data_IF_625761117562
#
_entry.id   IF_625761117562
#
_cell.length_a   1.000
_cell.length_b   1.000
_cell.length_c   1.000
_cell.angle_alpha   90.00
_cell.angle_beta   90.00
_cell.angle_gamma   90.00
#
_symmetry.space_group_name_H-M   'P 1'
#
loop_
_entity.id
_entity.type
_entity.pdbx_description
1 polymer ?
#
# COMPACT_ATOMS: atom_id res chain seq x y z
N UNK A 1 66.77 -3.55 18.19
CA UNK A 1 66.88 -4.19 19.55
C UNK A 1 64.95 -4.41 19.89
N UNK A 2 64.93 -5.68 20.05
CA UNK A 2 63.06 -5.73 20.19
C UNK A 2 62.85 -5.51 21.57
N UNK A 3 61.71 -4.43 21.72
CA UNK A 3 61.39 -4.16 22.69
C UNK A 3 60.68 -5.35 23.49
N UNK A 4 61.03 -5.96 24.29
CA UNK A 4 60.19 -7.12 24.74
C UNK A 4 59.48 -6.94 25.47
N UNK A 5 58.11 -7.63 25.28
CA UNK A 5 56.83 -6.87 26.37
C UNK A 5 57.08 -7.26 27.98
N UNK A 6 56.38 -6.39 28.47
CA UNK A 6 56.33 -6.54 29.84
C UNK A 6 56.46 -8.12 30.31
N UNK A 7 55.21 -8.77 29.67
CA UNK A 7 55.06 -9.86 30.17
C UNK A 7 56.31 -11.30 29.53
N UNK A 8 56.68 -10.56 29.14
CA UNK A 8 58.11 -11.65 28.47
C UNK A 8 59.06 -10.78 29.38
N UNK A 9 59.11 -9.83 29.81
CA UNK A 9 59.75 -9.38 31.23
C UNK A 9 60.05 -9.84 32.37
N UNK A 10 58.77 -10.53 32.66
CA UNK A 10 58.14 -11.25 34.03
C UNK A 10 58.38 -12.48 34.15
N UNK A 11 58.11 -13.22 32.34
CA UNK A 11 58.35 -14.51 32.57
C UNK A 11 59.88 -15.08 32.47
N UNK A 12 60.83 -13.96 32.06
CA UNK A 12 62.16 -14.04 32.01
C UNK A 12 62.72 -13.97 33.58
N UNK A 13 61.98 -13.10 34.38
CA UNK A 13 62.20 -12.91 35.86
C UNK A 13 61.94 -13.76 36.87
N UNK A 14 61.57 -14.88 35.84
CA UNK A 14 60.87 -16.07 36.83
C UNK A 14 59.47 -16.01 37.33
N UNK A 15 58.84 -14.85 37.80
CA UNK A 15 57.57 -14.34 38.77
C UNK A 15 56.39 -15.33 37.78
N UNK A 16 56.46 -15.69 36.53
CA UNK A 16 55.41 -16.78 35.61
C UNK A 16 55.71 -17.32 34.64
N UNK A 17 54.87 -18.87 35.15
CA UNK A 17 54.88 -19.74 34.24
C UNK A 17 54.55 -20.04 32.88
N UNK A 18 55.28 -20.35 32.06
CA UNK A 18 54.84 -20.43 30.31
C UNK A 18 53.69 -20.82 30.47
N UNK A 19 53.07 -21.72 31.64
CA UNK A 19 51.96 -22.39 31.23
C UNK A 19 51.20 -21.47 31.36
N UNK A 20 50.93 -20.55 32.59
CA UNK A 20 50.08 -19.43 33.09
C UNK A 20 49.57 -18.42 31.59
N UNK A 21 51.09 -18.17 31.32
CA UNK A 21 51.01 -17.13 30.29
C UNK A 21 50.14 -17.88 28.71
N UNK A 22 50.08 -18.97 28.17
CA UNK A 22 49.93 -19.62 27.55
C UNK A 22 48.24 -19.97 27.61
N UNK A 23 47.97 -20.04 28.61
CA UNK A 23 46.12 -20.66 29.11
C UNK A 23 45.43 -19.32 29.01
N UNK A 24 46.20 -18.11 29.59
CA UNK A 24 45.32 -17.18 29.47
C UNK A 24 45.55 -16.16 28.02
N UNK A 25 46.18 -16.43 27.26
CA UNK A 25 46.57 -15.92 25.95
C UNK A 25 45.03 -17.04 25.27
N UNK A 26 45.06 -18.58 25.49
CA UNK A 26 44.00 -19.02 24.90
C UNK A 26 42.93 -18.70 25.58
N UNK A 27 42.51 -18.09 26.43
CA UNK A 27 41.15 -17.94 27.01
C UNK A 27 40.80 -16.65 26.64
N UNK A 28 41.59 -15.53 26.46
CA UNK A 28 41.62 -14.20 25.86
C UNK A 28 40.79 -14.37 24.51
N UNK A 29 41.62 -15.57 23.12
CA UNK A 29 41.16 -15.35 22.11
C UNK A 29 39.70 -16.37 21.84
N UNK A 30 39.44 -17.19 22.89
CA UNK A 30 38.15 -17.89 23.20
C UNK A 30 37.06 -17.03 23.38
N UNK A 31 37.38 -15.91 24.40
CA UNK A 31 36.37 -15.19 24.92
C UNK A 31 36.08 -14.25 23.68
N UNK A 32 37.15 -13.36 23.08
CA UNK A 32 37.15 -12.39 21.99
C UNK A 32 35.98 -12.98 20.45
N UNK A 33 36.44 -14.49 20.36
CA UNK A 33 35.85 -14.93 19.61
C UNK A 33 34.14 -15.28 20.02
N UNK A 34 33.85 -15.68 20.89
CA UNK A 34 32.40 -15.95 21.43
C UNK A 34 31.76 -14.62 21.86
N UNK A 35 32.42 -13.46 21.78
CA UNK A 35 32.07 -11.92 21.83
C UNK A 35 31.75 -11.41 20.22
N UNK A 36 32.46 -12.04 19.34
CA UNK A 36 32.37 -11.54 18.01
C UNK A 36 30.61 -12.55 17.18
N UNK A 37 31.03 -13.97 17.72
CA UNK A 37 29.79 -14.49 17.14
C UNK A 37 28.61 -14.03 17.82
N UNK A 38 28.52 -13.53 19.09
CA UNK A 38 27.36 -13.19 19.82
C UNK A 38 27.20 -11.53 19.37
N UNK A 39 28.18 -11.16 18.50
CA UNK A 39 27.41 -9.86 17.87
C UNK A 39 26.69 -10.27 16.55
N UNK A 40 27.27 -10.68 15.87
CA UNK A 40 26.64 -11.64 14.83
C UNK A 40 25.57 -11.86 14.55
N UNK A 41 25.65 -13.01 15.75
CA UNK A 41 24.12 -13.17 15.47
C UNK A 41 22.68 -12.22 15.91
N UNK A 42 23.63 -11.19 16.89
CA UNK A 42 22.62 -10.09 17.19
C UNK A 42 22.28 -9.55 16.15
N UNK A 43 22.97 -9.24 14.99
CA UNK A 43 23.09 -8.02 14.15
C UNK A 43 21.84 -8.61 13.08
N UNK A 44 22.41 -9.86 12.89
CA UNK A 44 21.54 -11.24 12.16
C UNK A 44 20.24 -11.11 12.34
N UNK A 45 19.65 -11.34 13.49
CA UNK A 45 18.53 -11.38 14.28
C UNK A 45 17.74 -9.64 14.25
N UNK A 46 18.49 -8.78 14.08
CA UNK A 46 18.00 -7.11 14.23
C UNK A 46 17.67 -7.11 12.88
N UNK A 47 18.48 -7.34 11.70
CA UNK A 47 18.56 -7.55 9.76
C UNK A 47 17.05 -8.42 9.74
N UNK A 48 16.61 -9.75 10.25
CA UNK A 48 15.89 -10.47 9.92
C UNK A 48 14.31 -9.03 10.40
N UNK A 49 14.32 -8.76 12.09
CA UNK A 49 13.50 -8.39 12.56
C UNK A 49 12.81 -6.61 11.93
N UNK A 50 14.00 -6.27 11.47
CA UNK A 50 13.88 -5.00 10.41
C UNK A 50 13.18 -5.87 9.30
N UNK A 51 13.31 -6.66 8.24
CA UNK A 51 12.44 -6.90 7.10
C UNK A 51 11.51 -6.93 7.30
N UNK A 52 11.06 -7.73 8.43
CA UNK A 52 9.65 -8.44 8.72
C UNK A 52 8.68 -7.17 9.22
N UNK A 53 9.65 -6.45 10.46
CA UNK A 53 8.37 -5.55 10.44
C UNK A 53 8.72 -4.18 9.30
N UNK A 54 9.12 -4.35 8.56
CA UNK A 54 9.27 -2.96 7.25
C UNK A 54 8.07 -4.11 6.23
N UNK A 55 8.16 -5.18 5.68
CA UNK A 55 6.81 -5.96 5.22
C UNK A 55 5.39 -5.74 5.94
N UNK A 56 5.38 -5.85 7.30
CA UNK A 56 3.99 -5.48 7.75
C UNK A 56 3.95 -4.08 7.92
N UNK A 57 4.67 -3.11 8.27
CA UNK A 57 4.14 -1.60 7.94
C UNK A 57 3.67 -1.21 6.33
N UNK A 58 4.19 -1.82 5.46
CA UNK A 58 4.08 -1.90 4.50
C UNK A 58 2.55 -2.25 3.80
N UNK A 59 2.15 -3.27 4.16
CA UNK A 59 1.01 -4.13 4.16
C UNK A 59 -0.20 -3.31 4.81
N UNK A 60 0.24 -2.65 5.94
CA UNK A 60 -0.30 -2.09 7.15
C UNK A 60 -0.82 -0.48 6.27
N UNK A 61 0.54 0.02 5.54
CA UNK A 61 0.14 1.63 5.02
C UNK A 61 -1.02 1.27 3.66
N UNK A 62 -0.65 0.20 3.23
CA UNK A 62 -1.42 -0.31 1.57
C UNK A 62 -3.21 -0.47 2.36
N UNK A 63 -3.30 -1.23 3.29
CA UNK A 63 -4.44 -0.97 3.97
C UNK A 63 -5.04 -0.11 4.20
N UNK A 64 -3.94 0.76 4.87
CA UNK A 64 -4.70 2.58 5.48
C UNK A 64 -5.11 3.26 4.15
N UNK A 65 -4.04 3.09 2.88
CA UNK A 65 -4.29 4.10 1.92
C UNK A 65 -5.85 3.56 0.98
N UNK A 66 -6.04 2.42 1.05
CA UNK A 66 -7.39 1.96 0.66
C UNK A 66 -8.29 2.18 1.50
N UNK A 67 -8.24 2.08 2.36
CA UNK A 67 -9.52 2.73 3.56
C UNK A 67 -9.60 4.52 3.05
N UNK A 68 -8.34 5.29 3.33
CA UNK A 68 -8.71 6.29 2.78
C UNK A 68 -9.26 7.14 1.73
N UNK A 69 -9.21 6.14 0.88
CA UNK A 69 -9.58 6.46 -0.85
C UNK A 69 -11.03 5.69 -0.59
N UNK A 70 -11.46 5.04 0.19
CA UNK A 70 -13.10 4.65 0.45
C UNK A 70 -13.71 5.43 1.06
N UNK A 71 -12.69 6.22 1.87
CA UNK A 71 -13.64 7.05 2.96
C UNK A 71 -13.49 8.55 2.20
N UNK A 72 -12.84 8.88 1.47
CA UNK A 72 -12.95 9.88 0.70
C UNK A 72 -13.59 10.15 -0.34
N UNK A 73 -14.00 8.70 -1.05
CA UNK A 73 -15.63 8.13 -1.85
C UNK A 73 -16.63 8.13 -0.96
N UNK A 74 -16.93 8.53 0.03
CA UNK A 74 -17.77 8.21 0.79
C UNK A 74 -18.21 9.68 1.18
N UNK A 75 -16.95 10.23 1.38
CA UNK A 75 -17.76 11.90 1.75
C UNK A 75 -17.62 12.49 0.59
N UNK A 76 -17.19 12.30 -0.92
CA UNK A 76 -17.53 12.47 -2.18
C UNK A 76 -18.87 12.29 -2.27
N UNK A 77 -19.86 11.02 -2.37
CA UNK A 77 -21.20 10.97 -2.09
C UNK A 77 -21.96 11.47 -1.57
N UNK A 78 -21.77 11.68 -0.38
CA UNK A 78 -22.37 12.28 1.06
C UNK A 78 -22.25 13.83 0.52
N UNK A 79 -21.60 14.50 0.14
CA UNK A 79 -21.89 15.81 -0.25
C UNK A 79 -22.49 16.34 -1.50
N UNK A 80 -22.11 15.14 -2.37
CA UNK A 80 -22.90 15.69 -3.91
C UNK A 80 -24.32 14.14 -3.67
N UNK A 81 -24.70 14.31 -2.83
CA UNK A 81 -25.98 13.28 -2.97
C UNK A 81 -27.12 13.80 -2.94
N UNK A 82 -28.16 13.74 -4.11
CA UNK A 82 -29.26 14.30 -4.73
C UNK A 82 -30.27 13.94 -3.57
N UNK A 83 -30.43 14.56 -2.66
CA UNK A 83 -32.34 13.75 -2.56
C UNK A 83 -33.48 13.92 -3.22
N UNK A 84 -34.09 12.59 -2.77
CA UNK A 84 -34.75 11.69 -3.72
C UNK A 84 -36.34 11.65 -3.08
N UNK A 85 -36.50 12.37 -2.34
CA UNK A 85 -37.92 12.26 -1.34
C UNK A 85 -39.10 12.47 -2.36
N UNK A 86 -39.01 13.07 -3.54
CA UNK A 86 -40.46 12.55 -4.04
C UNK A 86 -40.65 11.76 -5.14
N UNK A 87 -39.65 10.96 -4.92
CA UNK A 87 -39.70 9.90 -6.30
C UNK A 87 -40.59 8.69 -6.48
N UNK A 88 -41.38 8.71 -7.47
CA UNK A 88 -42.68 7.43 -7.71
C UNK A 88 -42.49 6.90 -8.63
N UNK A 89 -41.06 6.95 -9.96
CA UNK A 89 -40.80 6.14 -10.62
C UNK A 89 -39.71 5.03 -10.48
N UNK A 90 -39.76 3.83 -10.83
CA UNK A 90 -38.63 3.06 -10.29
C UNK A 90 -37.85 3.05 -11.58
N UNK A 91 -37.00 3.03 -11.30
CA UNK A 91 -35.84 3.01 -12.49
C UNK A 91 -34.72 1.38 -11.82
N UNK A 92 -34.90 0.68 -12.90
CA UNK A 92 -34.11 -0.56 -12.43
C UNK A 92 -32.61 -0.51 -12.97
N UNK A 93 -31.49 -1.05 -12.67
CA UNK A 93 -30.10 -0.87 -12.49
C UNK A 93 -29.63 -1.87 -12.21
N UNK A 94 -28.46 -2.55 -12.97
CA UNK A 94 -28.30 -3.68 -12.75
C UNK A 94 -26.37 -3.69 -11.78
N UNK A 95 -26.52 -4.27 -10.77
CA UNK A 95 -25.33 -4.17 -9.69
C UNK A 95 -24.84 -5.13 -9.57
N UNK A 96 -23.95 -5.68 -10.60
CA UNK A 96 -23.23 -6.77 -10.99
C UNK A 96 -23.65 -7.71 -11.65
N UNK A 97 -24.28 -9.20 -11.44
CA UNK A 97 -25.25 -9.63 -11.46
C UNK A 97 -26.68 -9.62 -10.92
N UNK A 98 -27.27 -8.39 -10.14
CA UNK A 98 -28.25 -8.51 -9.29
C UNK A 98 -29.20 -6.93 -10.34
N UNK A 99 -30.16 -7.42 -10.29
CA UNK A 99 -31.40 -5.99 -10.84
C UNK A 99 -31.74 -5.72 -9.66
N UNK A 100 -31.24 -4.18 -9.49
CA UNK A 100 -31.79 -3.71 -8.33
C UNK A 100 -32.66 -2.25 -8.74
N UNK A 101 -33.35 -1.88 -7.97
CA UNK A 101 -34.65 -0.43 -8.52
C UNK A 101 -34.52 0.31 -7.34
N UNK A 102 -34.23 1.78 -8.15
CA UNK A 102 -34.31 2.62 -7.47
C UNK A 102 -35.79 3.41 -7.74
N UNK A 103 -36.44 4.28 -6.58
CA UNK A 103 -37.38 5.82 -6.61
C UNK A 103 -36.72 6.76 -6.64
N UNK A 104 -37.25 7.29 -8.43
CA UNK A 104 -36.27 8.87 -8.17
C UNK A 104 -37.71 9.48 -9.04
N UNK A 105 -37.07 10.81 -9.50
CA UNK A 105 -38.31 11.62 -10.01
C UNK A 105 -38.05 11.77 -11.32
N UNK A 106 -38.94 12.00 -12.22
CA UNK A 106 -39.03 11.71 -13.67
C UNK A 106 -37.50 12.93 -14.37
N UNK A 107 -37.58 13.84 -13.92
CA UNK A 107 -36.15 14.87 -14.02
C UNK A 107 -35.19 14.56 -13.80
N UNK A 108 -35.03 13.25 -12.50
CA UNK A 108 -33.91 12.66 -12.20
C UNK A 108 -33.47 11.33 -13.28
N UNK A 109 -34.49 10.68 -13.02
CA UNK A 109 -34.60 9.72 -14.45
C UNK A 109 -34.06 9.92 -15.72
N UNK A 110 -34.50 11.02 -16.18
CA UNK A 110 -33.87 11.68 -17.44
C UNK A 110 -33.01 12.11 -17.28
N UNK A 111 -31.72 12.51 -16.39
CA UNK A 111 -30.86 12.88 -16.05
C UNK A 111 -30.36 11.83 -16.01
N UNK A 112 -30.35 10.53 -15.06
CA UNK A 112 -29.44 9.35 -15.63
C UNK A 112 -29.82 8.90 -17.05
N UNK A 113 -30.41 8.76 -17.79
CA UNK A 113 -30.56 8.63 -19.06
C UNK A 113 -29.85 9.39 -19.82
N UNK A 114 -29.70 10.65 -19.58
CA UNK A 114 -29.01 11.42 -20.55
C UNK A 114 -27.32 11.73 -19.50
N UNK A 115 -27.35 10.04 -18.88
CA UNK A 115 -25.50 10.51 -18.52
C UNK A 115 -25.08 12.09 -17.53
N UNK A 116 -25.95 12.81 -17.23
CA UNK A 116 -25.60 13.68 -16.00
C UNK A 116 -25.60 13.26 -14.71
N UNK A 117 -26.65 12.41 -14.43
CA UNK A 117 -26.19 12.09 -13.26
C UNK A 117 -26.18 10.24 -13.38
N UNK A 118 -25.30 9.91 -12.03
CA UNK A 118 -24.92 8.54 -12.18
C UNK A 118 -25.22 7.73 -10.74
N UNK A 119 -25.17 6.59 -10.65
CA UNK A 119 -25.60 5.73 -9.25
C UNK A 119 -24.37 5.43 -8.96
N UNK A 120 -23.84 5.62 -7.31
CA UNK A 120 -23.30 5.33 -6.92
C UNK A 120 -23.03 4.06 -5.42
N UNK A 121 -23.16 3.47 -5.46
CA UNK A 121 -23.21 2.71 -4.36
C UNK A 121 -22.83 3.46 -2.91
N UNK A 122 -23.59 3.71 -1.76
CA UNK A 122 -23.17 4.19 -0.88
C UNK A 122 -23.85 3.64 0.69
N UNK A 123 -22.68 3.08 1.90
CA UNK A 123 -23.39 2.67 3.06
C UNK A 123 -23.88 1.42 2.37
N UNK A 124 -25.36 1.33 2.85
CA UNK A 124 -26.17 -0.23 2.20
C UNK A 124 -27.29 0.22 1.59
N UNK A 125 -26.74 1.41 0.54
CA UNK A 125 -27.82 1.28 0.00
C UNK A 125 -26.97 2.31 -1.77
N UNK A 126 -28.25 2.94 -2.15
CA UNK A 126 -27.78 4.23 -3.26
C UNK A 126 -28.11 5.31 -3.02
N UNK A 127 -26.96 6.00 -3.68
CA UNK A 127 -27.06 7.86 -4.09
C UNK A 127 -27.01 7.70 -5.51
N UNK A 128 -28.11 8.92 -5.76
CA UNK A 128 -27.76 9.30 -7.09
C UNK A 128 -26.77 10.82 -6.82
N UNK A 129 -25.30 10.85 -7.89
CA UNK A 129 -24.53 11.78 -8.09
C UNK A 129 -24.55 12.55 -9.40
N UNK A 130 -23.88 13.88 -9.41
CA UNK A 130 -23.30 13.91 -10.37
C UNK A 130 -22.46 13.20 -11.27
N UNK A 131 -22.45 13.38 -12.94
CA UNK A 131 -21.82 12.36 -13.34
C UNK A 131 -20.04 12.89 -13.39
N UNK A 132 -20.13 14.61 -13.30
CA UNK A 132 -18.77 14.90 -13.14
C UNK A 132 -18.18 14.06 -11.22
N UNK A 133 -18.85 14.08 -10.32
CA UNK A 133 -18.48 13.18 -9.15
C UNK A 133 -18.33 11.78 -9.45
N UNK A 134 -19.21 11.68 -10.21
CA UNK A 134 -19.24 10.11 -10.29
C UNK A 134 -17.54 9.73 -10.92
N UNK A 135 -17.44 10.26 -12.37
CA UNK A 135 -16.18 10.38 -13.40
C UNK A 135 -14.91 10.54 -11.68
N UNK A 136 -15.11 11.44 -11.02
CA UNK A 136 -14.29 11.19 -10.19
C UNK A 136 -13.72 10.08 -8.82
N UNK A 137 -15.05 9.86 -9.12
CA UNK A 137 -15.08 8.46 -8.04
C UNK A 137 -14.58 7.39 -8.57
N UNK A 138 -14.65 6.93 -9.96
CA UNK A 138 -14.55 5.90 -11.04
C UNK A 138 -12.88 6.20 -11.00
N UNK A 139 -11.90 7.04 -11.32
CA UNK A 139 -10.81 7.16 -11.26
C UNK A 139 -9.82 6.76 -10.19
N UNK A 140 -10.45 6.91 -8.69
CA UNK A 140 -10.14 6.62 -7.36
C UNK A 140 -10.11 4.96 -7.18
N UNK A 141 -11.46 4.41 -7.45
CA UNK A 141 -12.59 3.37 -7.02
C UNK A 141 -13.87 3.30 -7.52
N UNK A 142 -13.32 2.34 -8.91
CA UNK A 142 -14.47 2.03 -10.02
C UNK A 142 -15.33 1.03 -9.50
N UNK A 143 -15.20 0.06 -8.13
CA UNK A 143 -16.36 -0.62 -7.96
C UNK A 143 -17.51 -0.20 -7.08
N UNK A 144 -17.17 1.35 -6.84
CA UNK A 144 -18.40 2.04 -6.10
C UNK A 144 -19.21 2.75 -6.88
N UNK A 145 -18.78 2.42 -8.75
CA UNK A 145 -19.78 3.02 -9.41
C UNK A 145 -20.59 2.49 -10.05
N UNK A 146 -22.18 1.99 -9.72
CA UNK A 146 -23.27 1.10 -10.45
C UNK A 146 -23.36 1.39 -11.93
N UNK A 147 -23.71 2.58 -11.99
CA UNK A 147 -24.27 3.19 -13.33
C UNK A 147 -23.95 4.73 -13.40
N UNK A 148 -22.91 4.74 -14.70
CA UNK A 148 -22.15 5.81 -15.23
C UNK A 148 -22.93 5.56 -16.65
N UNK A 149 -24.05 6.19 -17.26
CA UNK A 149 -24.30 6.33 -18.79
C UNK A 149 -23.76 7.08 -19.59
N UNK A 150 -22.31 7.03 -19.78
CA UNK A 150 -21.94 7.85 -20.00
C UNK A 150 -22.54 8.33 -21.30
N UNK A 151 -23.18 9.24 -22.04
CA UNK A 151 -23.68 9.71 -23.25
C UNK A 151 -22.31 9.46 -24.00
N UNK A 152 -22.10 8.25 -24.53
CA UNK A 152 -21.49 8.62 -25.52
C UNK A 152 -21.05 9.54 -26.44
N UNK A 153 -19.58 10.13 -26.24
CA UNK A 153 -18.90 10.51 -26.98
C UNK A 153 -18.44 10.09 -28.10
N UNK A 154 -19.37 9.05 -28.64
CA UNK A 154 -19.59 8.60 -30.40
C UNK A 154 -19.12 9.79 -31.04
N UNK A 155 -17.43 10.17 -30.97
CA UNK A 155 -16.64 10.70 -32.32
C UNK A 155 -15.52 11.31 -31.17
N UNK A 156 -14.38 10.02 -31.06
CA UNK A 156 -13.09 10.54 -31.03
C UNK A 156 -12.02 9.35 -31.03
N UNK A 157 -12.14 7.72 -31.06
CA UNK A 157 -11.32 6.72 -31.34
C UNK A 157 -11.15 7.33 -32.91
N UNK A 158 -10.34 8.52 -33.09
CA UNK A 158 -9.68 8.27 -34.23
C UNK A 158 -8.37 9.45 -34.54
N UNK A 159 -7.47 9.41 -33.32
CA UNK A 159 -5.91 9.99 -33.80
C UNK A 159 -5.17 9.72 -32.04
N UNK A 160 -4.73 8.58 -31.88
CA UNK A 160 -3.65 8.21 -31.11
C UNK A 160 -2.17 8.24 -31.82
N UNK A 161 -1.86 9.25 -31.96
CA UNK A 161 -0.58 9.37 -32.49
C UNK A 161 0.32 8.75 -31.75
N UNK A 162 0.62 8.07 -30.10
CA UNK A 162 1.57 7.87 -29.45
C UNK A 162 1.37 6.04 -29.55
N UNK A 163 0.43 5.31 -30.23
CA UNK A 163 0.61 3.92 -30.24
C UNK A 163 1.70 3.33 -30.74
N UNK A 164 2.81 3.58 -31.52
CA UNK A 164 4.35 3.45 -31.86
C UNK A 164 4.90 3.55 -30.21
N UNK A 165 4.67 4.54 -29.21
CA UNK A 165 5.94 4.16 -28.12
C UNK A 165 5.28 2.62 -27.71
N UNK A 166 6.28 2.12 -28.18
CA UNK A 166 6.49 0.37 -27.06
C UNK A 166 6.88 0.65 -26.16
N UNK A 167 6.37 1.04 -24.56
CA UNK A 167 7.82 0.75 -23.56
C UNK A 167 8.57 -0.26 -23.49
N UNK A 168 9.76 0.05 -24.12
CA UNK A 168 10.42 -1.29 -23.71
C UNK A 168 10.88 -1.51 -22.44
N UNK A 169 10.06 -3.02 -22.34
CA UNK A 169 10.37 -3.86 -20.86
C UNK A 169 11.73 -3.95 -20.51
N UNK A 170 12.28 -3.19 -20.03
CA UNK A 170 13.23 -3.35 -19.20
C UNK A 170 14.00 -2.06 -18.56
N UNK A 171 13.57 -2.47 -17.08
CA UNK A 171 13.76 -1.57 -16.22
C UNK A 171 14.36 -2.60 -14.98
N UNK A 172 15.22 -3.61 -15.58
CA UNK A 172 15.70 -4.87 -14.53
C UNK A 172 16.93 -3.75 -13.89
N UNK A 173 16.61 -3.30 -12.27
CA UNK A 173 17.58 -3.86 -11.26
C UNK A 173 16.74 -2.50 -9.93
#
# INVERSE_FOLDING_TARGET
>A
MAKLTLQEQMLQAGLIDKKKMKKAGKSSKKSRTLAKEAKQAVEEKRTAQLAQDQELNLQKKLEAEKKAVAAQVKQLVEMNKIDRKDGDIGYNFTDGTLVKKIYVNKTTQDQLVNGRLAIARYMDGYAVVPGVVADKIAQRDDETIVVNNTVTEQAADEDDPYADFVVPDDLMW
#
